data_IF_596460916728
#
_entry.id   IF_596460916728
#
_cell.length_a   1.000
_cell.length_b   1.000
_cell.length_c   1.000
_cell.angle_alpha   90.00
_cell.angle_beta   90.00
_cell.angle_gamma   90.00
#
_symmetry.space_group_name_H-M   'P 1'
#
loop_
_entity.id
_entity.type
_entity.pdbx_description
1 polymer ?
#
# COMPACT_ATOMS: atom_id res chain seq x y z
N UNK A 1 -16.46 1.58 -17.68
CA UNK A 1 -15.11 1.80 -16.85
C UNK A 1 -16.19 3.60 -17.31
N UNK A 2 -15.80 4.42 -15.76
CA UNK A 2 -15.76 5.67 -16.04
C UNK A 2 -14.37 5.99 -15.90
N UNK A 3 -13.87 6.71 -16.54
CA UNK A 3 -12.60 7.22 -17.08
C UNK A 3 -12.51 8.36 -15.88
N UNK A 4 -13.22 8.96 -15.00
CA UNK A 4 -12.71 10.26 -14.79
C UNK A 4 -13.37 9.38 -12.80
N UNK A 5 -12.71 8.95 -12.01
CA UNK A 5 -13.19 9.13 -10.44
C UNK A 5 -13.51 9.81 -9.70
N UNK A 6 -13.13 11.09 -9.62
CA UNK A 6 -13.41 12.18 -8.48
C UNK A 6 -12.77 13.84 -9.29
N UNK A 7 -13.65 14.77 -9.38
CA UNK A 7 -13.96 16.14 -9.95
C UNK A 7 -13.63 17.12 -8.75
N UNK A 8 -12.36 18.06 -8.51
CA UNK A 8 -12.13 19.04 -7.85
C UNK A 8 -12.42 20.42 -8.61
N UNK A 9 -12.76 21.48 -8.36
CA UNK A 9 -12.78 22.82 -8.66
C UNK A 9 -12.52 23.69 -8.06
N UNK A 10 -11.46 24.97 -8.56
CA UNK A 10 -10.86 25.86 -7.95
C UNK A 10 -11.37 26.93 -8.63
N UNK A 11 -11.81 27.54 -7.73
CA UNK A 11 -12.53 29.04 -8.10
C UNK A 11 -12.54 30.15 -7.43
N UNK A 12 -12.18 31.52 -7.61
CA UNK A 12 -12.72 32.81 -6.85
C UNK A 12 -14.18 32.39 -6.43
N UNK A 13 -15.02 32.56 -7.06
CA UNK A 13 -16.17 32.25 -6.94
C UNK A 13 -17.99 31.52 -6.48
N UNK A 14 -17.81 30.74 -5.04
CA UNK A 14 -17.75 29.52 -4.79
C UNK A 14 -19.33 29.16 -5.25
N UNK A 15 -19.98 30.57 -4.84
CA UNK A 15 -21.49 30.54 -4.92
C UNK A 15 -22.16 30.26 -6.48
N UNK A 16 -21.50 30.84 -7.46
CA UNK A 16 -21.70 30.71 -8.75
C UNK A 16 -21.28 28.75 -9.06
N UNK A 17 -20.54 28.20 -8.52
CA UNK A 17 -20.27 26.97 -9.04
C UNK A 17 -21.16 25.82 -7.88
N UNK A 18 -21.43 26.04 -6.75
CA UNK A 18 -21.60 25.28 -5.55
C UNK A 18 -23.20 24.75 -6.33
N UNK A 19 -23.77 25.80 -6.89
CA UNK A 19 -24.94 25.18 -7.46
C UNK A 19 -25.38 24.07 -8.05
N UNK A 20 -24.59 24.20 -9.48
CA UNK A 20 -24.65 23.23 -10.51
C UNK A 20 -23.89 22.38 -10.36
N UNK A 21 -22.59 22.27 -9.25
CA UNK A 21 -21.63 20.73 -8.92
C UNK A 21 -22.81 20.06 -8.20
N UNK A 22 -23.79 20.23 -7.67
CA UNK A 22 -24.60 19.41 -6.85
C UNK A 22 -25.48 18.49 -7.67
N UNK A 23 -25.37 18.72 -8.72
CA UNK A 23 -26.14 17.57 -10.23
C UNK A 23 -25.76 17.12 -10.38
N UNK A 24 -23.75 16.58 -9.90
CA UNK A 24 -22.62 16.00 -10.34
C UNK A 24 -22.23 15.03 -9.16
N UNK A 25 -22.59 13.58 -9.45
CA UNK A 25 -22.11 13.24 -8.09
C UNK A 25 -20.54 13.03 -8.32
N UNK A 26 -19.89 12.70 -9.12
CA UNK A 26 -17.89 13.02 -9.34
C UNK A 26 -17.59 14.14 -8.95
N UNK A 27 -18.02 15.23 -8.90
CA UNK A 27 -17.77 16.65 -8.01
C UNK A 27 -17.86 16.26 -6.84
N UNK A 28 -16.02 16.34 -6.12
CA UNK A 28 -16.14 16.34 -4.47
C UNK A 28 -16.67 17.32 -3.70
N UNK A 29 -15.50 18.52 -4.47
CA UNK A 29 -16.39 20.24 -3.94
C UNK A 29 -15.52 21.41 -4.99
N UNK A 30 -15.70 22.63 -4.59
CA UNK A 30 -15.22 23.42 -4.88
C UNK A 30 -14.69 24.59 -3.70
N UNK A 31 -13.81 24.39 -3.88
CA UNK A 31 -12.42 25.32 -3.66
C UNK A 31 -11.86 27.08 -3.72
N UNK A 32 -12.19 27.85 -2.96
CA UNK A 32 -11.47 28.99 -3.13
C UNK A 32 -10.07 28.93 -2.56
N UNK A 33 -9.31 28.25 -1.59
CA UNK A 33 -8.25 28.38 -1.23
C UNK A 33 -7.82 27.35 -1.72
N UNK A 34 -5.91 27.53 -2.18
CA UNK A 34 -5.22 26.74 -2.57
C UNK A 34 -4.56 25.60 -1.90
N UNK A 35 -4.57 25.87 -0.48
CA UNK A 35 -4.12 24.72 0.69
C UNK A 35 -5.50 24.03 1.15
N UNK A 36 -6.86 24.44 0.90
CA UNK A 36 -7.75 23.22 0.82
C UNK A 36 -8.21 22.09 0.03
N UNK A 37 -7.85 23.12 -1.45
CA UNK A 37 -7.97 22.09 -2.07
C UNK A 37 -6.47 20.92 -2.78
N UNK A 38 -5.26 21.54 -2.21
CA UNK A 38 -4.31 20.66 -1.86
C UNK A 38 -4.38 19.62 -1.08
N UNK A 39 -5.00 19.78 0.52
CA UNK A 39 -5.44 18.75 1.42
C UNK A 39 -6.58 17.97 0.80
N UNK A 40 -7.90 17.99 -0.03
CA UNK A 40 -8.63 17.58 -0.60
C UNK A 40 -7.95 16.84 -1.32
N UNK A 41 -6.83 17.06 -2.27
CA UNK A 41 -6.37 16.55 -3.52
C UNK A 41 -5.12 15.42 -2.59
N UNK A 42 -4.95 15.69 -1.75
CA UNK A 42 -3.84 14.76 -1.01
C UNK A 42 -4.88 13.50 -0.37
N UNK A 43 -5.81 13.78 0.77
CA UNK A 43 -7.10 12.89 0.97
C UNK A 43 -7.42 11.70 0.14
N UNK A 44 -8.33 12.73 -1.26
CA UNK A 44 -7.88 11.89 -2.35
C UNK A 44 -7.04 10.70 -3.07
N UNK A 45 -5.99 11.19 -2.54
CA UNK A 45 -5.00 10.23 -3.37
C UNK A 45 -4.77 9.17 -2.43
N UNK A 46 -4.35 9.58 -1.18
CA UNK A 46 -4.21 8.67 0.15
C UNK A 46 -5.81 7.38 -0.33
N UNK A 47 -7.00 8.13 0.04
CA UNK A 47 -8.09 7.19 -0.15
C UNK A 47 -8.17 6.30 -1.17
N UNK A 48 -7.85 6.95 -2.65
CA UNK A 48 -7.57 6.03 -3.47
C UNK A 48 -6.65 4.76 -3.58
N UNK A 49 -5.17 5.00 -3.20
CA UNK A 49 -4.69 3.40 -2.67
C UNK A 49 -5.35 2.85 -1.70
N UNK A 50 -5.82 3.54 -0.19
CA UNK A 50 -6.11 2.51 0.37
C UNK A 50 -7.61 2.13 -0.13
N UNK A 51 -8.49 2.28 -1.28
CA UNK A 51 -10.05 2.35 -1.44
C UNK A 51 -9.28 1.08 -3.25
N UNK A 52 -8.46 0.93 -2.72
CA UNK A 52 -7.65 0.26 -5.01
C UNK A 52 -8.36 -1.37 -4.45
N UNK A 53 -8.76 -1.48 -5.61
CA UNK A 53 -8.99 -2.93 -5.58
C UNK A 53 -8.54 -4.15 -4.90
N UNK A 54 -9.65 -4.83 -4.16
CA UNK A 54 -8.41 -5.73 -3.26
C UNK A 54 -8.14 -6.77 -4.38
N UNK A 55 -6.30 -6.98 -3.82
CA UNK A 55 -6.32 -8.57 -4.31
C UNK A 55 -6.96 -9.97 -3.68
N UNK A 56 -7.95 -10.43 -5.14
CA UNK A 56 -8.72 -11.20 -4.30
C UNK A 56 -8.03 -12.49 -5.28
N UNK A 57 -7.27 -12.77 -4.26
CA UNK A 57 -6.70 -14.91 -4.91
C UNK A 57 -7.89 -15.86 -4.74
N UNK A 58 -8.58 -15.22 -4.08
CA UNK A 58 -9.83 -16.77 -3.68
C UNK A 58 -11.44 -16.17 -3.24
N UNK A 59 -12.16 -16.05 -4.17
CA UNK A 59 -13.29 -15.85 -3.42
C UNK A 59 -13.63 -16.03 -2.18
N UNK A 60 -13.86 -15.24 -2.09
CA UNK A 60 -14.87 -15.29 -0.53
C UNK A 60 -15.83 -15.14 0.10
N UNK A 61 -16.91 -15.23 -1.35
CA UNK A 61 -18.45 -15.56 -0.87
C UNK A 61 -18.32 -16.91 -1.01
N UNK A 62 -18.86 -17.38 0.04
CA UNK A 62 -19.32 -18.70 0.91
C UNK A 62 -18.54 -19.57 1.60
N UNK A 63 -19.12 -20.50 2.39
CA UNK A 63 -18.51 -21.46 3.54
C UNK A 63 -17.24 -21.62 2.84
N UNK A 64 -16.08 -21.45 3.44
CA UNK A 64 -14.78 -21.17 3.22
C UNK A 64 -14.24 -23.26 3.35
N UNK A 65 -14.80 -24.06 4.55
CA UNK A 65 -14.78 -25.40 4.21
C UNK A 65 -15.32 -26.08 3.46
N UNK A 66 -15.45 -25.51 2.27
CA UNK A 66 -16.44 -26.58 1.11
C UNK A 66 -15.70 -26.25 -0.63
N UNK A 67 -14.67 -25.35 -0.53
CA UNK A 67 -14.02 -24.85 -1.42
C UNK A 67 -12.88 -25.73 -1.94
N UNK A 68 -13.00 -26.45 -3.28
CA UNK A 68 -12.26 -27.48 -3.41
C UNK A 68 -10.40 -26.52 -3.77
N UNK A 69 -9.42 -26.75 -3.11
CA UNK A 69 -8.25 -26.37 -3.55
C UNK A 69 -8.27 -26.21 -5.02
N UNK A 70 -8.26 -27.46 -5.67
CA UNK A 70 -8.27 -27.48 -6.72
C UNK A 70 -8.71 -26.47 -7.93
N UNK A 71 -9.74 -25.74 -7.15
CA UNK A 71 -10.45 -24.68 -8.26
C UNK A 71 -9.40 -23.19 -7.62
N UNK A 72 -8.45 -22.96 -7.23
CA UNK A 72 -7.35 -21.54 -7.08
C UNK A 72 -7.40 -21.43 -8.52
N UNK A 73 -7.44 -19.80 -8.55
CA UNK A 73 -6.85 -19.15 -9.60
C UNK A 73 -5.31 -19.24 -9.62
N UNK A 74 -4.60 -19.39 -10.69
CA UNK A 74 -3.53 -20.20 -10.84
C UNK A 74 -2.28 -18.96 -10.52
N UNK A 75 -2.89 -17.77 -10.76
CA UNK A 75 -2.04 -16.49 -10.00
C UNK A 75 -1.89 -16.88 -8.75
N UNK A 76 -2.43 -17.36 -7.67
CA UNK A 76 -2.51 -17.83 -6.24
C UNK A 76 -1.25 -18.98 -6.04
N UNK A 77 -0.89 -19.75 -7.09
CA UNK A 77 0.46 -20.32 -7.76
C UNK A 77 1.42 -20.17 -7.43
N UNK A 78 1.58 -18.92 -8.60
CA UNK A 78 2.71 -17.69 -9.18
C UNK A 78 2.91 -17.09 -8.12
N UNK A 79 1.82 -16.37 -7.40
CA UNK A 79 2.05 -15.63 -6.26
C UNK A 79 3.12 -16.47 -4.76
N UNK A 80 2.35 -17.40 -4.59
CA UNK A 80 3.32 -18.51 -3.88
C UNK A 80 4.70 -19.04 -4.03
N UNK A 81 4.94 -19.49 -5.42
CA UNK A 81 6.17 -19.35 -6.27
C UNK A 81 6.46 -18.45 -5.95
N UNK A 82 6.42 -16.79 -6.47
CA UNK A 82 6.77 -15.83 -6.18
C UNK A 82 7.28 -15.66 -4.78
N UNK A 83 6.64 -15.65 -3.77
CA UNK A 83 7.25 -15.58 -2.45
C UNK A 83 7.93 -16.59 -1.90
N UNK A 84 7.82 -18.03 -2.35
CA UNK A 84 9.28 -18.71 -1.85
C UNK A 84 10.47 -18.39 -2.83
N UNK A 85 10.58 -17.86 -3.59
CA UNK A 85 11.49 -17.40 -4.17
C UNK A 85 12.06 -15.97 -3.65
N UNK A 86 11.65 -15.17 -3.10
CA UNK A 86 11.67 -13.94 -2.60
C UNK A 86 12.27 -13.99 -1.51
N UNK A 87 11.62 -14.89 -0.26
CA UNK A 87 12.23 -15.16 0.47
C UNK A 87 13.43 -16.44 0.72
N UNK A 88 13.90 -17.04 -0.19
CA UNK A 88 14.77 -17.59 -0.21
C UNK A 88 15.93 -16.36 -0.94
N UNK A 89 15.64 -15.80 -1.28
CA UNK A 89 16.68 -14.49 -1.87
C UNK A 89 17.69 -13.94 -0.54
N UNK A 90 19.17 -13.86 -0.35
CA UNK A 90 19.85 -13.20 0.45
C UNK A 90 20.43 -12.10 0.34
N UNK A 91 19.39 -11.62 0.72
CA UNK A 91 19.42 -9.75 0.40
C UNK A 91 20.31 -9.09 1.23
N UNK A 92 21.00 -8.09 0.96
CA UNK A 92 22.15 -7.36 1.18
C UNK A 92 22.39 -6.14 1.14
N UNK A 93 23.11 -4.80 1.59
CA UNK A 93 22.82 -4.04 1.43
C UNK A 93 23.19 -2.94 0.10
N UNK A 94 23.74 -4.43 -0.64
CA UNK A 94 23.79 -3.72 -1.86
C UNK A 94 22.48 -3.78 -2.81
N UNK A 95 21.35 -4.20 -2.47
CA UNK A 95 20.26 -4.48 -2.67
C UNK A 95 19.29 -3.03 -2.39
N UNK A 96 19.63 -3.07 -1.11
CA UNK A 96 19.27 -1.47 -0.56
C UNK A 96 19.31 -0.50 -1.56
N UNK A 97 20.50 -0.19 -1.66
CA UNK A 97 21.30 0.92 -2.07
C UNK A 97 20.91 0.99 -3.90
N UNK A 98 20.47 -0.23 -4.56
CA UNK A 98 20.34 -0.25 -5.98
C UNK A 98 18.75 0.48 -5.53
N UNK A 99 17.59 -0.41 -4.65
CA UNK A 99 16.23 0.43 -4.45
C UNK A 99 16.33 1.60 -4.12
N UNK A 100 17.15 2.13 -3.04
CA UNK A 100 17.10 3.82 -3.09
C UNK A 100 17.64 4.44 -4.28
N UNK A 101 18.34 4.10 -4.97
CA UNK A 101 18.89 4.95 -6.16
C UNK A 101 17.14 4.71 -7.53
N UNK A 102 17.27 3.61 -7.49
CA UNK A 102 15.64 3.15 -8.28
C UNK A 102 14.69 4.33 -7.58
N UNK A 103 14.54 4.56 -6.74
CA UNK A 103 13.76 5.28 -5.66
C UNK A 103 13.60 6.94 -5.95
N UNK A 104 15.10 7.24 -6.45
CA UNK A 104 15.83 8.69 -6.26
C UNK A 104 15.44 9.22 -7.95
N UNK A 105 15.42 8.19 -8.95
CA UNK A 105 14.95 8.58 -10.17
C UNK A 105 13.50 8.80 -10.54
N UNK A 106 13.02 7.44 -10.24
CA UNK A 106 11.17 7.61 -9.96
C UNK A 106 11.27 9.27 -9.74
N UNK A 107 11.38 9.59 -8.15
CA UNK A 107 10.89 10.94 -7.82
C UNK A 107 11.53 12.01 -7.72
N UNK A 108 12.25 11.98 -8.34
CA UNK A 108 13.49 13.16 -8.62
C UNK A 108 12.60 14.57 -8.55
N UNK A 109 11.30 14.80 -9.09
CA UNK A 109 10.61 16.35 -9.42
C UNK A 109 9.85 16.24 -8.20
N UNK A 110 9.75 15.35 -6.75
CA UNK A 110 9.57 15.51 -5.96
C UNK A 110 9.76 15.18 -4.29
N UNK A 111 10.38 16.54 -4.36
CA UNK A 111 11.27 17.04 -3.07
C UNK A 111 11.41 16.35 -1.54
N UNK A 112 9.68 16.28 -1.24
CA UNK A 112 8.74 15.44 -0.13
C UNK A 112 9.14 14.02 -0.35
N UNK A 113 9.47 13.23 -1.31
CA UNK A 113 9.62 11.76 -1.06
C UNK A 113 10.87 11.94 -1.30
N UNK A 114 11.62 12.79 -1.90
CA UNK A 114 13.29 12.41 -1.63
C UNK A 114 13.74 12.74 -0.36
N UNK A 115 12.98 13.80 0.42
CA UNK A 115 13.46 13.67 1.98
C UNK A 115 13.10 12.47 2.60
N UNK A 116 12.06 11.67 2.45
CA UNK A 116 11.72 10.51 3.11
C UNK A 116 12.35 9.24 2.59
N UNK A 117 13.14 8.90 1.04
CA UNK A 117 13.82 9.03 0.65
C UNK A 117 15.46 7.93 1.58
N UNK A 118 15.68 9.73 1.46
CA UNK A 118 17.36 10.24 2.55
C UNK A 118 17.21 9.53 3.71
N UNK A 119 16.01 9.82 4.40
CA UNK A 119 15.89 9.36 6.01
C UNK A 119 15.48 7.92 5.92
N UNK A 120 15.27 7.24 5.09
CA UNK A 120 14.58 5.60 4.93
C UNK A 120 16.37 4.95 4.55
N UNK A 121 17.53 5.69 4.10
CA UNK A 121 18.61 5.18 3.37
C UNK A 121 19.71 5.21 4.67
N UNK A 122 18.94 5.94 5.38
CA UNK A 122 19.80 6.43 7.24
C UNK A 122 19.26 5.74 8.10
N UNK A 123 18.56 5.21 8.81
CA UNK A 123 17.72 4.86 9.21
C UNK A 123 16.66 3.67 9.54
N UNK A 124 17.08 3.06 8.38
CA UNK A 124 16.85 1.84 7.38
C UNK A 124 16.76 0.60 9.12
N UNK A 125 17.49 0.89 9.55
CA UNK A 125 17.70 -0.18 10.71
C UNK A 125 17.20 0.24 11.86
N UNK A 126 16.98 1.29 11.81
CA UNK A 126 16.56 1.71 13.35
C UNK A 126 15.39 1.55 13.80
N UNK A 127 14.53 1.45 13.03
CA UNK A 127 13.17 0.91 13.24
C UNK A 127 12.81 -0.08 12.21
N UNK A 128 11.31 -0.66 12.81
CA UNK A 128 11.33 -1.98 12.45
C UNK A 128 10.46 -2.02 11.15
N UNK A 129 10.24 -2.96 10.28
CA UNK A 129 9.98 -3.31 9.02
C UNK A 129 8.56 -2.67 8.86
N UNK A 130 7.85 -3.18 9.60
CA UNK A 130 6.12 -2.62 10.17
C UNK A 130 5.79 -1.25 10.62
N UNK A 131 7.15 -0.47 11.32
CA UNK A 131 6.66 0.67 10.67
C UNK A 131 7.01 1.59 9.73
N UNK A 132 8.19 1.26 8.80
CA UNK A 132 8.30 1.52 7.68
C UNK A 132 6.79 1.09 6.76
N UNK A 133 6.50 0.17 6.94
CA UNK A 133 5.40 0.02 6.28
C UNK A 133 3.84 0.88 6.99
N UNK A 134 3.77 1.58 8.06
CA UNK A 134 2.87 2.12 8.39
C UNK A 134 3.09 3.57 8.58
N UNK A 135 4.14 4.00 8.70
CA UNK A 135 4.60 5.39 8.51
C UNK A 135 4.10 6.24 7.32
N UNK A 136 3.89 7.15 7.33
CA UNK A 136 3.46 8.20 5.90
C UNK A 136 4.34 7.86 5.37
N UNK A 137 5.20 7.04 4.56
CA UNK A 137 6.25 7.30 3.24
C UNK A 137 5.61 6.60 2.04
N UNK A 138 6.57 6.65 1.05
CA UNK A 138 6.57 6.07 -0.09
C UNK A 138 6.82 4.25 -0.38
N UNK A 139 7.21 3.49 0.71
CA UNK A 139 7.23 2.30 1.13
C UNK A 139 5.75 1.70 0.65
N UNK A 140 4.82 2.03 2.12
CA UNK A 140 3.66 1.67 1.65
C UNK A 140 2.84 1.87 0.14
N UNK A 141 2.18 2.90 -0.14
CA UNK A 141 1.56 2.92 -1.52
C UNK A 141 2.13 1.95 -2.76
N UNK A 142 3.61 2.59 -2.85
CA UNK A 142 4.58 1.48 -3.76
C UNK A 142 4.70 0.23 -3.42
N UNK A 143 4.53 -0.48 -2.47
CA UNK A 143 4.48 -1.69 -2.80
C UNK A 143 3.06 -2.31 -2.79
N UNK A 144 1.95 -1.69 -1.86
CA UNK A 144 1.03 -2.38 -2.12
C UNK A 144 0.57 -1.90 -3.58
N UNK A 145 0.36 -1.02 -4.54
CA UNK A 145 0.04 -0.89 -6.14
C UNK A 145 1.65 -2.02 -6.45
N UNK A 146 2.39 -2.22 -6.40
CA UNK A 146 3.57 -3.34 -6.94
C UNK A 146 2.75 -4.73 -6.76
N UNK A 147 2.55 -5.25 -5.50
CA UNK A 147 1.46 -6.44 -5.38
C UNK A 147 0.25 -6.74 -6.25
N UNK A 148 -0.57 -5.14 -6.17
CA UNK A 148 -1.72 -5.40 -6.78
C UNK A 148 -1.83 -5.57 -8.36
N UNK A 149 -0.94 -4.56 -8.96
CA UNK A 149 -0.36 -5.01 -10.07
C UNK A 149 0.48 -5.84 -10.82
N UNK A 150 1.00 -6.97 -9.44
CA UNK A 150 1.88 -7.83 -10.05
C UNK A 150 3.16 -7.09 -10.69
N UNK A 151 3.36 -6.06 -10.43
CA UNK A 151 4.59 -5.49 -11.15
C UNK A 151 5.98 -6.08 -10.50
N UNK A 152 6.42 -7.30 -11.28
CA UNK A 152 7.40 -8.36 -10.91
C UNK A 152 8.23 -7.32 -10.93
N UNK A 153 9.15 -6.31 -11.57
CA UNK A 153 10.24 -5.78 -11.77
C UNK A 153 10.53 -4.54 -10.50
N UNK A 154 9.11 -4.22 -10.10
CA UNK A 154 8.99 -3.57 -8.63
C UNK A 154 9.37 -4.42 -7.17
N UNK A 155 8.50 -5.71 -7.32
CA UNK A 155 8.85 -6.84 -6.39
C UNK A 155 9.77 -6.53 -6.30
N UNK A 156 10.23 -7.52 -6.82
CA UNK A 156 12.35 -7.98 -6.70
C UNK A 156 12.84 -6.47 -5.93
N UNK A 157 13.13 -5.27 -7.09
CA UNK A 157 13.40 -4.31 -5.93
C UNK A 157 13.23 -4.04 -4.64
N UNK A 158 12.43 -4.77 -4.37
CA UNK A 158 11.37 -4.19 -2.81
C UNK A 158 11.72 -5.58 -2.39
N UNK A 159 12.16 -6.65 -2.64
CA UNK A 159 12.16 -8.10 -2.35
C UNK A 159 12.79 -8.18 -0.69
N UNK A 160 13.98 -7.58 -0.64
CA UNK A 160 14.65 -7.34 0.75
C UNK A 160 13.22 -6.90 1.90
N UNK A 161 12.44 -5.48 1.75
CA UNK A 161 11.77 -5.20 2.64
C UNK A 161 10.64 -6.13 2.69
N UNK A 162 10.30 -6.30 1.67
CA UNK A 162 8.86 -7.99 1.59
C UNK A 162 9.76 -8.97 2.65
N UNK A 163 11.00 -9.74 2.39
CA UNK A 163 11.74 -10.32 3.39
C UNK A 163 11.37 -9.94 4.64
N UNK A 164 12.24 -8.88 5.30
CA UNK A 164 12.03 -8.13 6.59
C UNK A 164 10.80 -7.95 6.97
N UNK A 165 9.88 -7.78 6.12
CA UNK A 165 8.46 -7.42 6.48
C UNK A 165 7.68 -8.54 6.67
N UNK A 166 7.81 -9.85 6.39
CA UNK A 166 7.46 -11.14 6.08
C UNK A 166 8.04 -11.62 7.64
N UNK A 167 9.03 -11.69 7.50
CA UNK A 167 9.74 -12.26 8.50
C UNK A 167 9.15 -11.68 10.04
N UNK A 168 9.09 -10.37 10.22
CA UNK A 168 8.32 -9.64 10.77
C UNK A 168 7.34 -10.01 11.75
N UNK A 169 6.54 -9.73 10.49
CA UNK A 169 4.49 -10.45 10.68
C UNK A 169 4.63 -11.80 11.42
N UNK A 170 5.78 -12.81 10.73
CA UNK A 170 5.72 -14.00 11.41
C UNK A 170 6.19 -14.01 12.93
N UNK A 171 7.04 -13.36 13.19
CA UNK A 171 7.72 -13.25 14.25
C UNK A 171 6.72 -12.81 15.51
N UNK A 172 5.64 -11.55 14.91
CA UNK A 172 5.05 -11.14 16.19
C UNK A 172 3.49 -12.28 15.92
N UNK A 173 3.38 -12.90 15.18
CA UNK A 173 2.00 -13.93 15.24
C UNK A 173 2.08 -14.91 15.60
N UNK A 174 4.08 -15.47 15.74
CA UNK A 174 3.98 -16.53 16.51
C UNK A 174 4.30 -16.03 17.82
N UNK A 175 4.64 -15.34 18.68
CA UNK A 175 4.64 -14.31 19.94
C UNK A 175 3.18 -14.49 20.16
N UNK A 176 2.32 -13.83 19.72
CA UNK A 176 0.56 -13.58 20.01
C UNK A 176 0.45 -15.30 19.87
N UNK A 177 0.04 -16.62 19.16
CA UNK A 177 -0.18 -17.33 19.03
C UNK A 177 1.04 -18.51 19.78
N UNK A 178 2.20 -18.60 19.63
CA UNK A 178 3.10 -19.66 19.89
C UNK A 178 3.44 -19.83 21.24
N UNK A 179 2.85 -18.97 22.22
CA UNK A 179 3.04 -19.25 23.75
C UNK A 179 1.75 -19.61 24.16
N UNK A 180 1.67 -20.84 24.40
CA UNK A 180 0.38 -21.78 25.28
C UNK A 180 -1.12 -20.90 25.26
N UNK A 181 -1.01 -20.36 24.52
CA UNK A 181 -3.12 -19.85 24.67
C UNK A 181 -3.64 -20.83 25.19
N UNK A 182 -3.72 -21.33 26.27
CA UNK A 182 -4.51 -22.29 26.96
C UNK A 182 -6.15 -21.15 27.38
N UNK A 183 -7.16 -21.07 26.36
CA UNK A 183 -8.71 -20.56 26.45
C UNK A 183 -8.61 -19.17 26.96
N UNK A 184 -8.08 -18.19 26.77
CA UNK A 184 -7.71 -16.78 26.08
C UNK A 184 -8.70 -15.86 25.07
N UNK A 185 -10.04 -15.20 25.55
CA UNK A 185 -10.89 -15.10 24.71
C UNK A 185 -10.05 -13.81 23.77
N UNK A 186 -10.29 -14.05 22.54
CA UNK A 186 -9.75 -12.61 21.88
C UNK A 186 -10.79 -11.68 21.96
N UNK A 187 -10.85 -10.47 22.65
CA UNK A 187 -11.36 -9.65 22.53
C UNK A 187 -10.96 -8.40 22.00
N UNK A 188 -11.84 -8.00 20.64
CA UNK A 188 -11.49 -7.18 19.59
C UNK A 188 -12.48 -6.19 19.65
N UNK A 189 -11.69 -4.61 20.19
CA UNK A 189 -12.49 -3.55 20.44
C UNK A 189 -12.94 -3.20 18.87
N UNK A 190 -14.19 -2.64 18.66
CA UNK A 190 -14.82 -2.13 17.04
C UNK A 190 -14.80 -0.39 17.57
#
# INVERSE_FOLDING_TARGET
MSQVDSIFIFCRNKKHHEQWTKDWSKIKDVFTDITSICEALKQASQQCEHNAISMSFMTTSGDASKKNLDQLDCSFMYTQILKEILLTIKFDELHIKEFVNYCRELFIDNDSVLNNIKKFERNYCDETPIWWYTCECFLYPMLNRALRLMDVDIIIKMGFFIDDLHRHIEKLHFEQFGEQYSGGIFTVYR
#
